data_IF_657075528852
#
_entry.id   IF_657075528852
#
_cell.length_a   1.000
_cell.length_b   1.000
_cell.length_c   1.000
_cell.angle_alpha   90.00
_cell.angle_beta   90.00
_cell.angle_gamma   90.00
#
_symmetry.space_group_name_H-M   'P 1'
#
loop_
_entity.id
_entity.type
_entity.pdbx_description
1 polymer ?
#
# COMPACT_ATOMS: atom_id res chain seq x y z
N UNK A 1 -23.44 7.37 -13.51
CA UNK A 1 -22.56 6.50 -12.12
C UNK A 1 -21.32 6.50 -13.18
N UNK A 2 -20.60 7.67 -12.53
CA UNK A 2 -19.13 7.81 -13.08
C UNK A 2 -18.07 6.89 -12.30
N UNK A 3 -17.94 5.78 -13.04
CA UNK A 3 -16.90 4.95 -12.40
C UNK A 3 -15.24 5.69 -11.87
N UNK A 4 -15.33 5.67 -10.23
CA UNK A 4 -13.97 6.03 -9.70
C UNK A 4 -12.77 5.24 -10.48
N UNK A 5 -11.72 5.78 -11.29
CA UNK A 5 -10.82 5.37 -11.86
C UNK A 5 -9.95 4.40 -10.84
N UNK A 6 -9.48 3.57 -10.42
CA UNK A 6 -8.69 2.94 -9.15
C UNK A 6 -7.32 2.96 -9.54
N UNK A 7 -6.38 3.84 -9.44
CA UNK A 7 -5.13 4.24 -9.31
C UNK A 7 -4.06 4.17 -8.15
N UNK A 8 -2.65 3.92 -7.93
CA UNK A 8 -2.04 3.53 -6.93
C UNK A 8 -1.94 5.14 -6.35
N UNK A 9 -2.36 5.63 -5.29
CA UNK A 9 -2.65 6.70 -4.35
C UNK A 9 -1.36 7.12 -3.63
N UNK A 10 -1.07 8.18 -4.24
CA UNK A 10 0.15 9.25 -3.66
C UNK A 10 -0.68 10.55 -2.74
N UNK A 11 -0.37 10.96 -1.53
CA UNK A 11 -0.80 11.62 -1.10
C UNK A 11 0.36 12.92 -1.11
N UNK A 12 -0.28 14.13 -1.21
CA UNK A 12 0.79 15.41 -0.98
C UNK A 12 0.34 16.01 -0.03
N UNK A 13 0.51 16.55 1.14
CA UNK A 13 0.21 16.97 2.30
C UNK A 13 1.07 18.23 2.52
N UNK A 14 -0.11 19.65 2.65
CA UNK A 14 0.34 21.06 3.13
C UNK A 14 -0.31 21.72 4.70
N UNK A 15 0.26 22.20 5.39
CA UNK A 15 0.00 23.26 6.42
C UNK A 15 0.29 23.19 7.44
N UNK A 16 -0.61 24.29 8.37
CA UNK A 16 0.43 24.07 9.41
C UNK A 16 -0.19 23.29 11.01
N UNK A 17 0.54 22.66 11.93
CA UNK A 17 -0.34 21.60 12.94
C UNK A 17 -1.49 21.37 12.65
N UNK A 18 -2.35 22.26 12.50
CA UNK A 18 -4.07 22.45 12.54
C UNK A 18 -4.75 22.33 11.61
N UNK A 19 -3.98 22.24 10.63
CA UNK A 19 -4.88 22.35 8.87
C UNK A 19 -4.22 21.95 8.23
N UNK A 20 -4.40 20.51 7.64
CA UNK A 20 -3.47 19.82 6.48
C UNK A 20 -4.50 19.95 5.37
N UNK A 21 -4.54 20.57 3.68
CA UNK A 21 -4.31 19.96 2.95
C UNK A 21 -3.97 18.78 2.38
N UNK A 22 -4.44 17.82 1.36
CA UNK A 22 -4.19 16.61 0.55
C UNK A 22 -4.66 16.96 -0.62
N UNK A 23 -3.86 16.78 -1.68
CA UNK A 23 -3.77 16.17 -2.80
C UNK A 23 -3.41 14.84 -3.40
N UNK A 24 -4.55 14.05 -3.91
CA UNK A 24 -3.55 12.60 -4.50
C UNK A 24 -3.58 13.11 -5.92
N UNK A 25 -2.35 12.37 -6.14
CA UNK A 25 -1.66 12.02 -7.24
C UNK A 25 -2.09 10.63 -7.90
N UNK A 26 -1.90 10.98 -9.04
CA UNK A 26 -1.98 9.16 -9.38
C UNK A 26 -1.60 9.57 -10.73
N UNK A 27 -1.19 7.75 -11.78
CA UNK A 27 -0.54 8.49 -12.78
C UNK A 27 -1.43 7.86 -13.78
N UNK A 28 -1.36 9.13 -14.79
CA UNK A 28 -2.57 8.78 -16.14
C UNK A 28 -2.09 7.88 -17.62
N UNK A 29 -1.10 6.96 -17.14
CA UNK A 29 -0.18 6.66 -18.42
C UNK A 29 -0.91 4.96 -18.03
N UNK A 30 -1.74 4.56 -18.92
CA UNK A 30 -2.75 3.01 -19.11
C UNK A 30 -1.96 1.60 -19.34
N UNK A 31 -0.57 1.86 -19.00
CA UNK A 31 -0.10 0.39 -19.07
C UNK A 31 0.25 -0.76 -18.17
N UNK A 32 -0.69 -0.30 -17.48
CA UNK A 32 -0.40 -1.29 -16.41
C UNK A 32 -2.00 -2.19 -16.69
N UNK A 33 -2.09 -3.41 -16.84
CA UNK A 33 -3.70 -3.60 -16.93
C UNK A 33 -4.38 -2.95 -15.97
N UNK A 34 -5.30 -2.21 -16.08
CA UNK A 34 -6.37 -1.09 -14.80
C UNK A 34 -6.99 -2.55 -14.34
N UNK A 35 -6.93 -2.94 -12.93
CA UNK A 35 -7.52 -3.80 -12.11
C UNK A 35 -9.01 -3.43 -12.02
N UNK A 36 -9.93 -3.59 -12.68
CA UNK A 36 -11.59 -3.05 -13.05
C UNK A 36 -11.50 -4.48 -11.75
N UNK A 37 -11.98 -3.72 -10.94
CA UNK A 37 -12.94 -4.46 -9.51
C UNK A 37 -12.08 -4.69 -8.55
N UNK A 38 -10.94 -3.73 -8.21
CA UNK A 38 -10.21 -3.59 -6.70
C UNK A 38 -10.90 -2.76 -6.08
N UNK A 39 -11.49 -3.31 -4.93
CA UNK A 39 -11.92 -2.16 -3.83
C UNK A 39 -10.39 -1.92 -2.87
N UNK A 40 -9.88 -1.15 -3.40
CA UNK A 40 -8.86 -0.48 -2.66
C UNK A 40 -8.97 0.00 -0.83
N UNK A 41 -8.58 -0.51 -0.01
CA UNK A 41 -8.77 -0.06 1.31
C UNK A 41 -7.92 1.31 1.45
N UNK A 42 -9.17 2.08 1.72
CA UNK A 42 -9.57 3.61 2.43
C UNK A 42 -8.60 3.16 3.71
N UNK A 43 -7.17 4.13 4.00
CA UNK A 43 -6.66 4.38 5.03
C UNK A 43 -6.79 5.85 5.33
N UNK A 44 -7.76 5.64 6.39
CA UNK A 44 -8.15 7.06 7.20
C UNK A 44 -6.83 6.73 7.66
N UNK A 45 -5.18 6.77 7.72
CA UNK A 45 -4.19 7.47 8.35
C UNK A 45 -5.17 8.95 9.28
N UNK A 46 -5.12 8.66 10.97
CA UNK A 46 -5.78 9.65 11.54
C UNK A 46 -5.15 11.14 11.90
N UNK A 47 -4.98 11.56 10.90
CA UNK A 47 -4.92 12.86 10.17
C UNK A 47 -6.01 13.79 11.28
N UNK A 48 -6.07 14.73 12.25
CA UNK A 48 -7.32 14.98 12.81
C UNK A 48 -7.35 16.56 12.17
N UNK A 49 -6.99 16.85 11.08
CA UNK A 49 -7.12 18.18 10.08
C UNK A 49 -7.74 17.66 8.68
N UNK A 50 -8.69 19.17 8.45
CA UNK A 50 -9.84 18.51 7.48
C UNK A 50 -8.41 18.70 5.87
N UNK A 51 -8.53 17.82 5.63
CA UNK A 51 -8.02 17.40 4.16
C UNK A 51 -9.07 17.56 3.23
N UNK A 52 -8.55 18.52 2.23
CA UNK A 52 -9.08 19.03 1.16
C UNK A 52 -8.84 18.73 -0.46
N UNK A 53 -9.37 17.62 -0.92
CA UNK A 53 -9.23 16.97 -2.05
C UNK A 53 -8.69 17.42 -2.98
N UNK A 54 -7.89 17.37 -3.75
CA UNK A 54 -7.25 17.92 -5.73
C UNK A 54 -6.71 16.39 -5.95
N UNK A 55 -7.18 16.51 -6.95
CA UNK A 55 -6.62 15.15 -8.38
C UNK A 55 -5.56 15.83 -9.25
N UNK A 56 -4.23 15.79 -8.60
CA UNK A 56 -3.15 16.54 -9.82
C UNK A 56 -2.12 15.54 -9.92
N UNK A 57 -1.53 15.22 -10.84
CA UNK A 57 -0.29 14.89 -10.79
C UNK A 57 1.28 15.43 -10.56
N UNK A 58 1.99 15.18 -9.72
CA UNK A 58 3.35 15.41 -9.14
C UNK A 58 3.66 16.88 -9.78
N UNK A 59 3.55 16.51 -11.41
CA UNK A 59 4.07 17.16 -12.28
C UNK A 59 3.63 18.75 -12.48
N UNK A 60 2.46 18.77 -11.94
CA UNK A 60 1.83 20.36 -11.94
C UNK A 60 1.85 20.67 -10.79
N UNK A 61 2.54 20.32 -9.81
CA UNK A 61 2.38 20.93 -8.18
C UNK A 61 3.93 21.79 -8.50
N UNK A 62 3.79 23.52 -7.55
CA UNK A 62 5.11 24.19 -7.74
C UNK A 62 6.03 23.42 -6.52
N UNK A 63 7.38 23.85 -7.11
CA UNK A 63 8.45 23.78 -6.49
C UNK A 63 8.49 24.23 -4.73
N UNK A 64 8.83 23.00 -3.97
CA UNK A 64 8.77 23.48 -2.66
C UNK A 64 7.42 24.10 -1.89
N UNK A 65 6.30 23.46 -2.22
CA UNK A 65 4.97 23.86 -1.83
C UNK A 65 4.47 22.81 -1.01
N UNK A 66 4.75 21.87 -0.57
CA UNK A 66 4.16 20.82 -0.36
C UNK A 66 5.19 20.19 1.08
N UNK A 67 4.37 20.20 2.45
CA UNK A 67 5.33 20.02 3.64
C UNK A 67 5.54 18.48 3.61
N UNK A 68 4.44 17.48 3.52
CA UNK A 68 5.14 15.59 3.72
C UNK A 68 4.43 15.34 2.32
N UNK A 69 4.89 14.53 1.69
CA UNK A 69 4.67 13.62 0.39
C UNK A 69 4.56 11.82 0.91
N UNK A 70 3.57 11.26 0.85
CA UNK A 70 3.37 9.95 1.15
C UNK A 70 2.69 9.12 0.19
N UNK A 71 3.44 8.05 -0.30
CA UNK A 71 3.03 7.29 -1.04
C UNK A 71 2.76 6.06 -0.50
N UNK A 72 1.46 5.44 -0.59
CA UNK A 72 1.07 4.92 0.50
C UNK A 72 0.25 3.50 -0.73
N UNK A 73 0.71 2.45 -0.34
CA UNK A 73 0.39 0.69 -1.22
C UNK A 73 1.30 1.16 -2.27
N UNK A 74 2.26 2.15 -2.57
CA UNK A 74 2.15 2.29 -4.26
C UNK A 74 3.72 2.56 -4.48
N UNK A 75 4.69 2.59 -3.78
CA UNK A 75 5.90 3.03 -3.76
C UNK A 75 6.99 2.15 -4.63
N UNK A 76 6.64 1.09 -4.98
CA UNK A 76 7.33 -0.22 -5.84
C UNK A 76 6.94 -0.23 -6.75
N UNK A 77 5.78 0.41 -7.15
CA UNK A 77 5.23 0.60 -8.56
C UNK A 77 6.12 1.68 -9.75
N UNK A 78 6.85 2.62 -8.96
CA UNK A 78 7.38 4.17 -9.51
C UNK A 78 8.58 4.00 -8.62
N UNK A 79 9.17 3.38 -8.00
CA UNK A 79 10.16 3.36 -7.36
C UNK A 79 11.52 3.66 -8.14
N UNK A 80 11.43 5.12 -9.02
CA UNK A 80 12.81 5.33 -9.76
C UNK A 80 13.00 6.96 -9.65
N UNK A 81 14.63 6.72 -10.00
CA UNK A 81 15.48 8.10 -9.73
C UNK A 81 14.61 9.42 -9.98
N UNK A 82 13.91 9.15 -11.46
CA UNK A 82 12.71 10.42 -11.97
C UNK A 82 11.90 10.85 -11.00
N UNK A 83 11.06 9.98 -10.12
CA UNK A 83 10.25 9.55 -9.05
C UNK A 83 10.60 10.90 -8.04
N UNK A 84 12.15 10.12 -7.62
CA UNK A 84 12.61 10.50 -6.12
C UNK A 84 13.02 11.33 -6.51
N UNK A 85 13.08 12.74 -7.59
CA UNK A 85 13.86 14.19 -8.13
C UNK A 85 12.30 14.94 -8.28
N UNK A 86 11.08 14.01 -8.48
CA UNK A 86 9.95 15.01 -8.29
C UNK A 86 9.79 14.91 -6.98
N UNK A 87 9.78 14.36 -6.43
CA UNK A 87 9.47 14.51 -4.58
C UNK A 87 9.56 15.17 -4.04
N UNK A 88 11.38 15.26 -4.94
CA UNK A 88 12.50 16.08 -3.83
C UNK A 88 11.78 17.62 -4.40
N UNK A 89 12.09 17.85 -5.88
CA UNK A 89 11.72 19.46 -6.00
C UNK A 89 9.92 19.65 -5.89
N UNK A 90 9.41 19.18 -5.28
CA UNK A 90 8.00 19.51 -5.08
C UNK A 90 8.03 19.70 -3.21
N UNK A 91 8.89 19.26 -2.63
CA UNK A 91 9.03 19.67 -1.06
C UNK A 91 9.46 20.61 -0.63
N UNK A 92 8.73 21.27 0.14
CA UNK A 92 9.92 22.03 1.28
C UNK A 92 10.73 21.83 1.59
N UNK A 93 11.55 22.87 1.71
CA UNK A 93 12.85 22.93 2.71
C UNK A 93 12.59 22.32 4.66
N UNK A 94 13.51 20.88 4.49
CA UNK A 94 12.90 19.94 5.77
C UNK A 94 11.64 19.34 5.66
N UNK A 95 10.78 19.15 4.62
CA UNK A 95 9.69 18.27 4.31
C UNK A 95 10.50 16.76 4.23
N UNK A 96 9.23 16.29 4.54
CA UNK A 96 9.07 14.80 4.19
C UNK A 96 8.83 13.96 3.63
N UNK A 97 9.35 12.66 2.83
CA UNK A 97 8.92 11.97 2.44
C UNK A 97 8.29 10.55 3.05
N UNK A 98 7.33 10.08 2.99
CA UNK A 98 6.70 9.10 3.91
C UNK A 98 6.12 7.92 2.71
N UNK A 99 6.56 6.50 3.39
CA UNK A 99 5.56 5.22 2.63
C UNK A 99 5.45 4.34 3.35
N UNK A 100 3.92 4.23 3.02
CA UNK A 100 3.04 3.33 3.82
C UNK A 100 2.71 2.07 3.13
N UNK A 101 2.63 0.73 3.67
CA UNK A 101 1.90 -0.44 3.33
C UNK A 101 1.16 -1.09 4.15
N UNK A 102 0.14 -1.55 4.06
CA UNK A 102 -0.55 -2.17 4.88
C UNK A 102 -0.70 -3.42 4.34
N UNK A 103 0.43 -4.60 4.91
CA UNK A 103 0.18 -5.90 4.40
C UNK A 103 -0.91 -6.65 5.23
N UNK A 104 -1.17 -8.04 4.58
CA UNK A 104 -1.51 -9.25 5.68
C UNK A 104 -0.46 -9.49 6.33
N UNK A 105 -0.62 -9.71 7.52
CA UNK A 105 0.55 -10.52 8.21
C UNK A 105 1.08 -11.91 8.53
N UNK A 106 1.74 -12.30 7.84
CA UNK A 106 1.98 -13.50 7.47
C UNK A 106 2.68 -14.34 8.35
N UNK A 107 3.23 -13.91 9.77
CA UNK A 107 3.82 -14.56 10.44
C UNK A 107 2.77 -14.90 11.67
N UNK A 108 1.76 -14.40 11.23
CA UNK A 108 0.78 -15.32 12.32
C UNK A 108 0.66 -16.61 11.77
N UNK A 109 0.66 -17.66 12.72
CA UNK A 109 0.47 -18.87 12.60
C UNK A 109 -0.66 -19.68 11.46
N UNK A 110 -1.17 -19.30 11.61
CA UNK A 110 -2.87 -19.92 11.12
C UNK A 110 -2.60 -19.04 9.66
N UNK A 111 -1.92 -17.86 9.19
CA UNK A 111 -1.75 -17.72 7.40
C UNK A 111 -0.56 -18.38 6.92
N UNK A 112 0.32 -19.21 7.58
CA UNK A 112 1.16 -19.60 7.26
C UNK A 112 0.79 -20.31 5.91
N UNK A 113 -0.29 -20.93 5.91
CA UNK A 113 -0.90 -21.89 4.90
C UNK A 113 -1.35 -21.02 3.73
N UNK A 114 -2.08 -19.81 4.11
CA UNK A 114 -2.29 -18.90 2.73
C UNK A 114 -1.25 -17.95 2.32
N UNK A 115 0.05 -18.19 3.09
CA UNK A 115 1.17 -17.28 2.46
C UNK A 115 1.91 -18.40 1.24
N UNK A 116 1.85 -19.87 1.89
CA UNK A 116 2.53 -20.82 1.24
C UNK A 116 1.78 -20.66 -0.47
N UNK A 117 0.65 -20.71 -0.42
CA UNK A 117 -0.76 -20.90 -1.68
C UNK A 117 -0.26 -19.13 -2.17
N UNK A 118 0.05 -18.18 -1.93
CA UNK A 118 -0.07 -16.91 -2.46
C UNK A 118 1.12 -16.72 -3.16
N UNK A 119 2.73 -16.91 -2.65
CA UNK A 119 4.22 -17.04 -2.18
C UNK A 119 4.48 -17.37 -4.07
N UNK A 120 4.03 -18.18 -4.63
CA UNK A 120 4.11 -18.82 -6.00
C UNK A 120 3.36 -17.62 -6.99
N UNK A 121 2.33 -17.36 -6.63
CA UNK A 121 1.64 -16.62 -7.67
C UNK A 121 2.47 -14.87 -7.60
N UNK A 122 2.89 -14.76 -7.00
CA UNK A 122 3.71 -13.23 -6.62
C UNK A 122 4.65 -13.47 -7.28
N UNK A 123 5.33 -14.58 -7.24
CA UNK A 123 6.79 -15.06 -7.87
C UNK A 123 6.63 -15.25 -9.24
N UNK A 124 5.33 -15.71 -9.94
CA UNK A 124 5.02 -16.03 -10.91
C UNK A 124 4.59 -14.29 -11.91
N UNK A 125 4.08 -13.72 -11.21
CA UNK A 125 3.81 -12.26 -11.72
C UNK A 125 4.64 -11.63 -11.65
N UNK A 126 5.93 -11.92 -11.16
CA UNK A 126 6.99 -11.10 -11.17
C UNK A 126 6.72 -10.02 -10.28
N UNK A 127 5.67 -9.74 -9.56
CA UNK A 127 5.03 -8.85 -8.46
C UNK A 127 6.57 -8.63 -7.21
N UNK A 128 6.74 -7.36 -7.31
CA UNK A 128 7.83 -6.67 -6.22
C UNK A 128 6.77 -6.93 -5.24
N UNK A 129 7.25 -7.62 -4.10
CA UNK A 129 6.48 -7.03 -2.90
C UNK A 129 7.12 -5.85 -2.03
N UNK A 130 6.35 -5.05 -1.49
CA UNK A 130 6.98 -4.07 -0.77
C UNK A 130 8.44 -5.06 0.43
N UNK A 131 7.95 -6.04 0.51
CA UNK A 131 8.60 -7.03 2.19
C UNK A 131 10.23 -6.88 1.19
N UNK A 132 9.93 -7.51 -0.14
CA UNK A 132 11.56 -7.75 -0.56
C UNK A 132 12.51 -6.30 -0.37
N UNK A 133 12.06 -5.04 -0.48
CA UNK A 133 12.54 -4.20 -0.01
C UNK A 133 13.50 -3.31 -1.33
N UNK A 134 13.82 -4.30 -2.37
CA UNK A 134 14.27 -3.21 -3.16
C UNK A 134 14.07 -2.29 -4.20
N UNK A 135 12.76 -1.79 -3.85
CA UNK A 135 12.59 -0.06 -3.49
C UNK A 135 13.41 0.60 -2.98
N UNK A 136 13.61 0.44 -2.16
CA UNK A 136 14.79 1.08 -1.04
C UNK A 136 16.22 1.20 -1.94
N UNK A 137 16.82 0.51 -2.90
CA UNK A 137 17.73 0.55 -3.60
C UNK A 137 17.81 1.63 -4.74
N UNK A 138 16.58 2.64 -4.98
CA UNK A 138 16.08 3.58 -5.87
C UNK A 138 16.85 4.79 -4.59
N UNK A 139 17.29 4.50 -3.75
CA UNK A 139 18.01 5.82 -2.78
C UNK A 139 18.97 6.13 -2.53
N UNK A 140 19.72 5.14 -3.65
CA UNK A 140 21.05 4.93 -3.64
C UNK A 140 21.49 4.73 -5.15
N UNK A 141 20.09 5.10 -6.11
CA UNK A 141 20.65 5.57 -7.49
C UNK A 141 20.56 6.59 -8.12
N UNK A 142 20.39 7.72 -7.27
CA UNK A 142 20.33 9.38 -7.44
C UNK A 142 21.72 9.99 -8.06
N UNK A 143 22.00 10.65 -8.66
CA UNK A 143 23.36 11.13 -8.99
C UNK A 143 23.74 11.95 -7.89
N UNK A 144 23.12 12.85 -6.76
CA UNK A 144 23.35 13.35 -5.61
C UNK A 144 22.64 12.44 -4.81
N UNK A 145 22.59 12.80 -3.41
CA UNK A 145 21.74 12.22 -2.48
C UNK A 145 21.00 13.39 -2.13
N UNK A 146 18.97 12.88 -2.64
CA UNK A 146 18.70 13.92 -2.36
C UNK A 146 17.48 14.10 -0.96
N UNK A 147 18.37 12.76 -0.04
CA UNK A 147 17.43 12.56 1.15
C UNK A 147 17.40 11.77 2.32
N UNK A 148 18.00 12.09 3.72
CA UNK A 148 18.37 11.34 4.48
C UNK A 148 18.72 10.05 4.67
N UNK A 149 19.25 9.40 5.10
CA UNK A 149 18.74 8.10 5.57
C UNK A 149 17.17 7.66 5.99
N UNK A 150 16.84 6.01 5.19
CA UNK A 150 15.77 5.83 5.16
C UNK A 150 15.65 5.35 7.18
N UNK A 151 14.37 6.10 7.42
CA UNK A 151 14.15 5.62 8.94
C UNK A 151 12.27 4.25 8.59
N UNK A 152 12.40 3.68 9.28
CA UNK A 152 11.10 2.82 9.70
C UNK A 152 10.59 2.08 10.73
N UNK A 153 9.45 2.09 10.89
CA UNK A 153 8.85 1.77 12.06
C UNK A 153 7.67 0.80 11.47
N UNK A 154 8.28 -1.43 11.90
CA UNK A 154 7.89 -1.87 11.42
C UNK A 154 6.69 -2.84 12.45
N UNK A 155 6.88 -2.12 13.38
CA UNK A 155 6.21 -3.03 14.71
C UNK A 155 4.56 -3.04 14.74
N UNK A 156 3.93 -1.94 14.06
CA UNK A 156 2.81 -1.68 13.93
C UNK A 156 1.76 -2.90 12.81
N UNK A 157 1.37 -3.56 14.17
CA UNK A 157 0.66 -4.35 14.19
C UNK A 157 -1.36 -4.19 14.03
N UNK A 158 -1.97 -4.66 13.16
CA UNK A 158 -3.72 -4.24 13.75
C UNK A 158 -4.40 -5.26 13.03
N UNK A 159 -5.53 -5.46 14.00
CA UNK A 159 -6.35 -6.24 13.26
C UNK A 159 -7.81 -5.68 12.64
N UNK A 160 -8.00 -5.78 11.20
CA UNK A 160 -9.12 -5.67 10.76
C UNK A 160 -10.06 -6.51 10.82
N UNK A 161 -11.71 -6.17 11.85
CA UNK A 161 -12.66 -6.68 11.88
C UNK A 161 -13.19 -7.40 10.02
N UNK A 162 -13.50 -8.42 10.75
CA UNK A 162 -14.39 -9.25 9.55
C UNK A 162 -15.49 -10.09 10.70
N UNK A 163 -16.68 -9.48 9.70
CA UNK A 163 -18.25 -10.42 10.10
C UNK A 163 -17.96 -12.05 10.29
N UNK A 164 -17.22 -12.20 8.85
CA UNK A 164 -17.79 -13.75 8.76
C UNK A 164 -16.64 -14.04 7.25
N UNK A 165 -16.70 -14.90 6.91
CA UNK A 165 -15.75 -15.97 5.61
C UNK A 165 -15.80 -15.37 4.44
N UNK A 166 -16.81 -14.61 4.43
CA UNK A 166 -17.22 -13.90 2.78
C UNK A 166 -16.44 -12.29 3.04
N UNK A 167 -16.50 -12.21 4.14
CA UNK A 167 -15.65 -10.77 4.36
C UNK A 167 -14.12 -11.16 4.16
N UNK A 168 -13.47 -11.90 5.02
CA UNK A 168 -12.28 -11.79 4.69
C UNK A 168 -11.71 -12.96 3.50
N UNK A 169 -12.54 -13.32 2.79
CA UNK A 169 -12.57 -13.64 0.84
C UNK A 169 -12.37 -12.77 0.24
N UNK A 170 -13.33 -11.84 0.67
CA UNK A 170 -13.53 -10.50 -0.09
C UNK A 170 -11.21 -9.88 0.07
N UNK A 171 -11.10 -9.73 1.38
CA UNK A 171 -10.02 -8.73 1.78
C UNK A 171 -8.49 -9.49 0.64
N UNK A 172 -8.89 -10.92 0.70
CA UNK A 172 -7.76 -11.77 -0.12
C UNK A 172 -8.22 -11.62 -1.18
N UNK A 173 -9.28 -11.84 -2.32
CA UNK A 173 -9.39 -11.32 -3.64
C UNK A 173 -9.47 -10.41 -4.08
N UNK A 174 -9.27 -9.23 -2.98
CA UNK A 174 -8.92 -7.71 -3.49
C UNK A 174 -7.07 -8.15 -3.95
N UNK A 175 -6.14 -8.94 -3.81
CA UNK A 175 -5.17 -9.31 -4.18
C UNK A 175 -4.90 -9.61 -5.44
N UNK A 176 -4.02 -8.54 -6.18
CA UNK A 176 -3.83 -8.83 -7.70
C UNK A 176 -3.86 -9.97 -8.37
N UNK A 177 -2.94 -10.68 -7.62
CA UNK A 177 -2.73 -12.18 -7.84
C UNK A 177 -4.04 -13.21 -7.81
N UNK A 178 -5.15 -13.16 -6.53
CA UNK A 178 -6.09 -13.89 -6.95
C UNK A 178 -7.40 -12.96 -7.55
N UNK A 179 -7.49 -12.03 -7.89
CA UNK A 179 -8.17 -11.20 -8.53
C UNK A 179 -8.48 -11.53 -10.25
N UNK A 180 -6.87 -11.67 -10.63
CA UNK A 180 -6.27 -11.71 -11.98
C UNK A 180 -5.92 -13.33 -12.10
N UNK A 181 -5.92 -14.09 -11.11
CA UNK A 181 -6.26 -15.38 -11.12
C UNK A 181 -7.16 -16.21 -12.14
N UNK A 182 -6.74 -17.49 -12.73
CA UNK A 182 -7.92 -18.46 -13.32
C UNK A 182 -9.13 -18.49 -12.56
N UNK A 183 -10.41 -19.16 -13.02
CA UNK A 183 -11.03 -19.78 -12.13
C UNK A 183 -10.71 -21.06 -11.29
N UNK A 184 -9.78 -21.60 -12.08
CA UNK A 184 -9.12 -22.66 -11.09
C UNK A 184 -8.23 -22.35 -9.55
N UNK A 185 -7.81 -21.23 -9.88
CA UNK A 185 -6.63 -20.62 -8.80
C UNK A 185 -7.76 -20.03 -8.07
N UNK A 186 -9.33 -19.36 -8.25
CA UNK A 186 -9.82 -18.61 -7.31
C UNK A 186 -10.69 -20.07 -6.20
N UNK A 187 -11.05 -20.77 -7.20
CA UNK A 187 -11.68 -21.42 -6.24
C UNK A 187 -10.75 -22.43 -5.43
N UNK A 188 -9.87 -22.82 -5.86
CA UNK A 188 -8.54 -23.58 -5.23
C UNK A 188 -8.18 -22.20 -4.01
N UNK A 189 -8.14 -21.29 -4.14
CA UNK A 189 -8.30 -20.20 -3.03
C UNK A 189 -9.15 -20.54 -2.47
N UNK A 190 -10.34 -19.92 -2.28
CA UNK A 190 -11.43 -20.09 -1.40
C UNK A 190 -11.84 -21.31 -0.82
N UNK A 191 -11.68 -22.92 -1.36
CA UNK A 191 -11.38 -23.90 -0.46
C UNK A 191 -9.65 -24.02 0.71
N UNK A 192 -8.96 -23.42 0.05
CA UNK A 192 -8.01 -23.43 0.98
C UNK A 192 -8.13 -22.57 2.43
N UNK A 193 -8.74 -21.28 2.02
CA UNK A 193 -9.20 -20.40 2.74
C UNK A 193 -10.58 -20.87 3.88
N UNK A 194 -11.22 -21.18 3.55
CA UNK A 194 -12.64 -22.78 4.26
C UNK A 194 -11.79 -23.28 5.22
N UNK A 195 -10.93 -24.25 4.66
CA UNK A 195 -9.98 -25.31 5.40
C UNK A 195 -9.50 -24.64 6.23
N UNK A 196 -8.72 -23.77 6.46
CA UNK A 196 -7.86 -22.73 7.52
C UNK A 196 -8.90 -22.74 8.72
N UNK A 197 -9.73 -21.53 7.64
CA UNK A 197 -10.96 -20.68 8.94
C UNK A 197 -11.87 -22.01 9.74
N UNK A 198 -12.12 -23.35 9.04
CA UNK A 198 -12.95 -23.91 9.92
C UNK A 198 -11.77 -24.70 10.88
N UNK A 199 -10.44 -25.14 10.49
CA UNK A 199 -9.58 -25.76 11.34
C UNK A 199 -9.00 -25.19 11.93
N UNK A 200 -8.67 -24.19 11.75
CA UNK A 200 -8.13 -22.90 12.98
C UNK A 200 -8.75 -22.26 13.82
N UNK A 201 -10.02 -22.36 13.47
CA UNK A 201 -11.09 -21.55 14.47
C UNK A 201 -12.58 -22.00 14.59
N UNK A 202 -13.15 -22.57 13.44
CA UNK A 202 -14.55 -23.01 14.31
C UNK A 202 -14.19 -24.70 14.93
N UNK A 203 -13.26 -25.32 14.46
CA UNK A 203 -12.95 -26.98 15.16
C UNK A 203 -12.86 -26.85 16.31
N UNK A 204 -12.06 -25.46 16.88
CA UNK A 204 -11.48 -25.15 17.92
C UNK A 204 -12.77 -24.17 19.01
N UNK A 205 -13.77 -24.09 18.76
CA UNK A 205 -14.44 -23.29 19.56
C UNK A 205 -13.78 -22.04 19.24
N UNK A 206 -13.26 -21.42 18.47
CA UNK A 206 -12.49 -19.66 18.68
C UNK A 206 -13.20 -19.00 17.41
N UNK A 207 -14.07 -18.06 17.91
CA UNK A 207 -14.82 -16.88 16.89
C UNK A 207 -13.38 -16.30 15.99
N UNK A 208 -14.01 -16.11 14.88
CA UNK A 208 -13.18 -15.90 13.26
C UNK A 208 -13.48 -14.28 13.19
N UNK A 209 -12.84 -13.21 13.95
CA UNK A 209 -13.36 -11.54 13.75
C UNK A 209 -12.62 -10.85 13.17
N UNK A 210 -11.78 -11.21 12.68
CA UNK A 210 -10.34 -10.79 12.66
C UNK A 210 -9.45 -10.81 11.70
N UNK A 211 -8.80 -10.28 11.02
CA UNK A 211 -7.51 -10.60 9.69
C UNK A 211 -6.16 -9.74 10.13
N UNK A 212 -5.19 -10.40 10.74
CA UNK A 212 -4.22 -9.55 11.03
C UNK A 212 -3.04 -9.10 9.86
N UNK A 213 -2.98 -7.81 10.00
CA UNK A 213 -2.16 -6.78 9.19
C UNK A 213 -1.41 -6.24 9.58
N UNK A 214 -0.05 -6.10 8.83
CA UNK A 214 1.20 -5.29 9.73
C UNK A 214 1.19 -3.94 9.19
N UNK A 215 1.66 -2.98 9.18
CA UNK A 215 1.99 -1.66 8.92
C UNK A 215 3.85 -1.31 8.40
N UNK A 216 4.08 -1.50 7.46
CA UNK A 216 5.17 -1.06 7.05
C UNK A 216 5.74 0.26 6.78
N UNK A 217 5.53 1.10 7.94
CA UNK A 217 6.12 2.80 7.37
C UNK A 217 7.49 3.59 7.33
N UNK A 218 7.96 4.01 6.41
CA UNK A 218 9.38 4.36 6.17
C UNK A 218 9.24 5.51 6.12
N UNK A 219 10.07 6.47 6.52
CA UNK A 219 10.36 8.15 6.18
C UNK A 219 11.95 8.33 6.07
N UNK A 220 11.72 9.59 5.54
CA UNK A 220 13.02 10.40 5.01
C UNK A 220 13.09 11.61 5.14
N UNK A 221 13.57 12.61 5.17
CA UNK A 221 14.03 14.45 5.15
C UNK A 221 14.69 14.58 3.73
N UNK A 222 13.95 15.77 3.32
CA UNK A 222 14.47 16.30 2.15
C UNK A 222 15.84 16.95 2.66
N UNK A 223 16.95 16.54 1.34
CA UNK A 223 18.24 17.62 2.17
C UNK A 223 17.96 18.56 0.89
N UNK A 224 18.89 19.90 0.96
CA UNK A 224 19.32 20.77 0.02
C UNK A 224 20.24 20.37 -0.60
#
# INVERSE_FOLDING_TARGET
MAGLDHGPWVWAIKGPHEKFRASICERKDNKYPTCQGGHFFYFKLAIKAPIHYAKKTCNHLPDASIDVVIACQCFHWFANSAALEEIHRVLKTDGFFGIVWAIHDFAVLWMAPIWQFLAPLFKEKSLVLPIDEKWKDVFSSTPRRLFSDLEGNLDHSFNFPTKDFDDAHQLFTSLSVIASGNESTKKSFRHLLDKVIREEFEDKGVAFEQMPFKIYFYWCNKIN
#
